data_IF_323932641185
#
_entry.id   IF_323932641185
#
_cell.length_a   1.000
_cell.length_b   1.000
_cell.length_c   1.000
_cell.angle_alpha   90.00
_cell.angle_beta   90.00
_cell.angle_gamma   90.00
#
_symmetry.space_group_name_H-M   'P 1'
#
loop_
_entity.id
_entity.type
_entity.pdbx_description
1 polymer ?
#
# COMPACT_ATOMS: atom_id res chain seq x y z
N UNK A 1 -25.66 46.81 -24.02
CA UNK A 1 -25.97 45.23 -23.82
C UNK A 1 -24.84 44.87 -23.02
N UNK A 2 -24.09 44.67 -22.08
CA UNK A 2 -23.14 43.95 -21.72
C UNK A 2 -23.28 42.53 -21.88
N UNK A 3 -22.20 41.61 -22.40
CA UNK A 3 -20.82 41.36 -21.49
C UNK A 3 -20.33 40.17 -21.91
N UNK A 4 -19.00 39.69 -22.02
CA UNK A 4 -18.06 38.34 -22.10
C UNK A 4 -18.48 37.44 -22.03
N UNK A 5 -18.03 36.42 -23.13
CA UNK A 5 -17.45 34.87 -22.55
C UNK A 5 -16.07 35.11 -22.38
N UNK A 6 -15.40 34.91 -22.06
CA UNK A 6 -13.35 35.22 -21.41
C UNK A 6 -13.15 33.81 -21.85
N UNK A 7 -11.73 33.07 -21.82
CA UNK A 7 -11.59 31.98 -21.85
C UNK A 7 -11.21 31.59 -20.73
N UNK A 8 -11.50 30.19 -20.83
CA UNK A 8 -10.60 29.36 -19.94
C UNK A 8 -9.00 29.11 -19.99
N UNK A 9 -8.64 29.74 -18.64
CA UNK A 9 -7.25 29.75 -18.62
C UNK A 9 -7.03 28.18 -17.72
N UNK A 10 -5.55 27.33 -18.12
CA UNK A 10 -5.50 26.60 -17.40
C UNK A 10 -5.14 26.30 -15.46
N UNK A 11 -6.00 25.96 -14.90
CA UNK A 11 -5.48 25.98 -13.51
C UNK A 11 -4.35 25.47 -13.26
N UNK A 12 -3.73 26.26 -12.73
CA UNK A 12 -1.72 25.88 -12.43
C UNK A 12 -2.43 25.70 -11.04
N UNK A 13 -2.28 24.61 -10.58
CA UNK A 13 -1.79 24.81 -9.00
C UNK A 13 -0.07 25.38 -8.48
N UNK A 14 -0.29 26.19 -7.58
CA UNK A 14 1.62 26.77 -7.21
C UNK A 14 1.65 25.99 -6.96
N UNK A 15 3.48 25.39 -6.81
CA UNK A 15 4.37 25.16 -5.97
C UNK A 15 4.21 25.49 -4.39
N UNK A 16 4.63 23.87 -3.76
CA UNK A 16 4.43 24.33 -2.08
C UNK A 16 5.87 22.87 -2.41
N UNK A 17 7.27 23.49 -1.53
CA UNK A 17 8.47 22.43 -0.95
C UNK A 17 7.41 21.45 -0.63
N UNK A 18 7.66 20.23 -1.21
CA UNK A 18 6.91 18.47 -0.61
C UNK A 18 7.62 18.49 0.17
N UNK A 19 7.48 18.41 1.59
CA UNK A 19 7.83 17.69 2.74
C UNK A 19 6.62 17.06 3.12
N UNK A 20 6.82 15.60 2.50
CA UNK A 20 5.96 14.27 3.05
C UNK A 20 5.65 14.12 4.20
N UNK A 21 4.15 14.95 4.42
CA UNK A 21 3.68 14.64 5.51
C UNK A 21 3.25 12.98 5.73
N UNK A 22 3.31 12.65 7.33
CA UNK A 22 2.92 11.14 7.88
C UNK A 22 1.08 10.67 6.82
N UNK A 23 0.66 11.62 6.27
CA UNK A 23 -0.86 12.07 6.83
C UNK A 23 -1.51 10.73 5.30
N UNK A 24 -0.21 10.23 4.59
CA UNK A 24 -0.90 9.30 3.43
C UNK A 24 -0.06 8.01 3.75
N UNK A 25 0.49 7.33 4.57
CA UNK A 25 1.06 6.56 4.73
C UNK A 25 0.39 5.62 5.73
N UNK A 26 -0.39 5.53 6.72
CA UNK A 26 -0.95 4.54 7.66
C UNK A 26 -2.32 5.34 7.31
N UNK A 27 -3.64 4.29 7.98
CA UNK A 27 -4.96 4.75 8.13
C UNK A 27 -5.28 3.43 8.99
N UNK A 28 -6.24 4.19 9.64
CA UNK A 28 -7.16 3.29 10.91
C UNK A 28 -6.49 3.09 11.52
N UNK A 29 -6.46 2.36 13.19
CA UNK A 29 -6.97 1.16 12.63
C UNK A 29 -8.51 0.92 12.42
N UNK A 30 -8.38 -0.05 11.52
CA UNK A 30 -9.75 -0.22 11.18
C UNK A 30 -9.88 -2.30 11.23
N UNK A 31 -11.61 -2.18 11.21
CA UNK A 31 -12.14 -3.95 10.64
C UNK A 31 -11.28 -4.19 10.29
N UNK A 32 -10.91 -5.64 9.83
CA UNK A 32 -10.26 -6.29 8.82
C UNK A 32 -11.01 -7.60 9.24
N UNK A 33 -11.82 -8.58 8.31
CA UNK A 33 -12.78 -9.93 8.47
C UNK A 33 -11.16 -10.30 8.56
N UNK A 34 -10.13 -10.20 7.93
CA UNK A 34 -8.89 -11.18 7.65
C UNK A 34 -7.95 -11.10 9.13
N UNK A 35 -7.79 -9.86 9.57
CA UNK A 35 -6.46 -9.24 10.27
C UNK A 35 -7.21 -8.86 11.78
N UNK A 36 -9.15 -8.80 12.19
CA UNK A 36 -9.23 -8.44 13.28
C UNK A 36 -8.92 -6.23 13.06
N UNK A 37 -8.65 -5.88 14.27
CA UNK A 37 -8.26 -4.60 14.09
C UNK A 37 -7.24 -4.50 13.79
N UNK A 38 -6.93 -3.56 12.46
CA UNK A 38 -5.84 -3.78 11.99
C UNK A 38 -5.27 -2.29 11.62
N UNK A 39 -3.45 -1.77 11.64
CA UNK A 39 -3.63 -0.83 11.47
C UNK A 39 -3.09 -0.82 9.62
N UNK A 40 -3.32 -0.26 8.65
CA UNK A 40 -3.14 0.06 7.63
C UNK A 40 -1.90 0.39 6.96
N UNK A 41 -0.83 0.06 6.43
CA UNK A 41 0.29 0.53 5.69
C UNK A 41 0.30 0.78 3.98
N UNK A 42 0.29 1.84 3.60
CA UNK A 42 0.67 1.90 2.19
C UNK A 42 2.15 2.51 2.35
N UNK A 43 2.81 1.92 1.76
CA UNK A 43 4.24 1.66 1.42
C UNK A 43 4.70 2.27 -0.23
N UNK A 44 3.93 2.06 -0.59
CA UNK A 44 3.72 2.65 -2.32
C UNK A 44 3.03 3.96 -2.39
N UNK A 45 3.44 4.75 -4.22
CA UNK A 45 2.75 5.45 -4.34
C UNK A 45 1.40 4.81 -5.20
N UNK A 46 0.53 5.30 -4.79
CA UNK A 46 -0.84 5.30 -5.59
C UNK A 46 -0.83 4.44 -7.00
N UNK A 47 -1.50 3.45 -7.39
CA UNK A 47 -1.74 2.53 -8.57
C UNK A 47 -0.48 2.22 -9.42
N UNK A 48 0.59 1.57 -8.36
CA UNK A 48 1.72 0.92 -9.07
C UNK A 48 1.35 -0.10 -8.69
N UNK A 49 1.11 -1.38 -9.66
CA UNK A 49 1.09 -3.13 -9.30
C UNK A 49 0.95 -3.30 -11.02
N UNK A 50 1.87 -4.73 -10.96
CA UNK A 50 1.23 -5.64 -12.18
C UNK A 50 -0.25 -5.88 -13.12
N UNK A 51 -0.97 -5.55 -12.08
CA UNK A 51 -1.92 -6.13 -12.78
C UNK A 51 -3.19 -4.54 -12.52
N UNK A 52 -4.28 -4.45 -13.50
CA UNK A 52 -5.44 -3.67 -13.15
C UNK A 52 -6.49 -4.63 -13.35
N UNK A 53 -6.90 -5.24 -11.97
CA UNK A 53 -7.83 -5.90 -11.77
C UNK A 53 -9.25 -5.41 -11.94
N UNK A 54 -10.48 -6.16 -12.78
CA UNK A 54 -11.98 -5.70 -13.14
C UNK A 54 -12.11 -5.00 -11.82
N UNK A 55 -11.96 -5.65 -10.92
CA UNK A 55 -12.71 -5.37 -9.10
C UNK A 55 -11.85 -4.59 -8.44
N UNK A 56 -11.09 -3.87 -9.01
CA UNK A 56 -10.18 -3.28 -8.22
C UNK A 56 -10.42 -1.73 -7.72
N UNK A 57 -11.20 -1.31 -6.28
CA UNK A 57 -11.48 -0.55 -5.68
C UNK A 57 -10.64 0.71 -5.79
N UNK A 58 -9.65 0.74 -5.91
CA UNK A 58 -9.18 2.28 -6.65
C UNK A 58 -8.89 2.40 -7.93
N UNK A 59 -9.28 1.67 -9.17
CA UNK A 59 -9.80 2.22 -10.07
C UNK A 59 -8.65 1.02 -10.94
N UNK A 60 -8.55 1.89 -12.35
CA UNK A 60 -7.53 1.45 -13.03
C UNK A 60 -6.40 1.59 -12.79
N UNK A 61 -5.71 0.80 -12.71
CA UNK A 61 -3.81 0.99 -12.68
C UNK A 61 -3.30 1.94 -13.75
N UNK A 62 -2.42 2.79 -13.33
CA UNK A 62 -2.05 3.55 -14.12
C UNK A 62 -0.35 3.51 -14.57
N UNK A 63 0.37 2.84 -13.73
CA UNK A 63 1.76 2.14 -13.72
C UNK A 63 1.91 0.95 -13.76
N UNK A 64 1.41 0.16 -14.17
CA UNK A 64 1.69 -1.10 -14.84
C UNK A 64 3.01 -2.06 -14.72
N UNK A 65 3.82 -2.97 -13.76
CA UNK A 65 4.76 -3.46 -14.21
C UNK A 65 5.31 -4.33 -12.81
N UNK A 66 6.52 -5.25 -13.29
CA UNK A 66 6.89 -5.64 -12.35
C UNK A 66 8.41 -5.20 -11.99
N UNK A 67 9.04 -4.50 -12.40
CA UNK A 67 9.93 -4.02 -11.72
C UNK A 67 10.04 -3.35 -10.19
N UNK A 68 11.10 -4.15 -9.40
CA UNK A 68 10.99 -3.53 -8.13
C UNK A 68 11.94 -1.95 -7.71
N UNK A 69 11.27 -1.42 -7.66
CA UNK A 69 12.07 -0.16 -7.20
C UNK A 69 11.61 0.40 -5.57
N UNK A 70 12.40 1.89 -5.31
CA UNK A 70 12.54 2.14 -3.81
C UNK A 70 10.82 2.98 -4.07
N UNK A 71 10.16 2.82 -2.87
CA UNK A 71 9.07 3.30 -2.61
C UNK A 71 9.99 4.82 -1.26
N UNK A 72 8.97 4.92 -0.61
CA UNK A 72 9.18 5.16 1.19
C UNK A 72 10.21 4.28 1.50
N UNK A 73 10.99 5.08 2.36
CA UNK A 73 12.32 4.54 3.15
C UNK A 73 11.52 3.92 4.30
N UNK A 74 12.03 2.32 4.58
CA UNK A 74 11.26 1.99 5.88
C UNK A 74 11.54 2.35 7.15
N UNK A 75 12.33 3.67 7.47
CA UNK A 75 12.60 4.08 8.41
C UNK A 75 11.33 5.10 8.58
N UNK A 76 10.96 5.39 7.23
CA UNK A 76 9.95 6.55 7.29
C UNK A 76 8.77 5.93 7.32
N UNK A 77 8.32 4.76 6.74
CA UNK A 77 7.07 4.26 7.38
C UNK A 77 7.14 3.22 8.55
N UNK A 78 7.95 2.94 9.31
CA UNK A 78 8.10 2.78 10.79
C UNK A 78 8.04 3.87 11.74
N UNK A 79 8.03 4.92 11.21
CA UNK A 79 8.21 6.49 12.23
C UNK A 79 6.67 6.61 12.04
N UNK A 80 5.86 6.53 10.87
CA UNK A 80 4.69 6.99 10.41
C UNK A 80 3.51 5.60 10.98
N UNK A 81 4.17 4.54 11.10
CA UNK A 81 3.49 3.49 12.16
C UNK A 81 3.06 3.95 13.41
N UNK A 82 4.51 3.93 14.06
CA UNK A 82 4.78 4.31 15.76
C UNK A 82 4.14 5.68 15.94
N UNK A 83 3.77 6.57 15.44
CA UNK A 83 3.25 7.59 15.74
C UNK A 83 1.31 7.18 16.01
N UNK A 84 1.12 6.58 15.00
CA UNK A 84 -0.10 5.92 14.83
C UNK A 84 -0.08 4.77 15.99
N UNK A 85 0.43 3.58 16.25
CA UNK A 85 0.38 2.85 17.35
C UNK A 85 0.26 3.69 18.94
N UNK A 86 0.80 4.61 18.76
CA UNK A 86 0.67 4.93 19.89
C UNK A 86 -0.40 6.42 20.27
N UNK A 87 -0.95 6.61 18.98
CA UNK A 87 -1.88 7.70 19.14
C UNK A 87 -3.25 6.42 19.24
N UNK A 88 -3.26 5.16 18.83
CA UNK A 88 -4.32 3.82 18.97
C UNK A 88 -4.09 3.58 20.99
N UNK A 89 -2.95 3.73 21.26
CA UNK A 89 -2.75 3.02 22.49
C UNK A 89 -3.45 4.51 23.68
N UNK A 90 -2.94 5.59 23.37
CA UNK A 90 -3.64 7.15 24.08
C UNK A 90 -5.42 6.88 24.00
N UNK A 91 -5.39 6.52 22.69
CA UNK A 91 -7.20 6.62 22.87
C UNK A 91 -7.87 5.04 23.01
N UNK A 92 -7.08 4.05 23.65
CA UNK A 92 -7.84 2.63 24.11
C UNK A 92 -7.67 1.73 22.77
N UNK A 93 -7.40 2.06 21.86
CA UNK A 93 -7.67 1.06 20.59
C UNK A 93 -6.71 0.30 20.37
N UNK A 94 -7.67 -1.15 20.14
CA UNK A 94 -6.26 -2.14 20.03
C UNK A 94 -6.05 -2.00 18.64
N UNK A 95 -4.67 -2.48 17.96
CA UNK A 95 -4.15 -2.91 17.14
C UNK A 95 -3.50 -4.77 17.05
N UNK A 96 -4.54 -5.20 16.42
CA UNK A 96 -4.31 -6.15 16.25
C UNK A 96 -2.84 -7.24 15.27
N UNK A 97 -3.04 -6.22 14.16
CA UNK A 97 -1.74 -6.33 12.72
C UNK A 97 -1.89 -4.98 12.41
N UNK A 98 -0.46 -4.52 12.18
CA UNK A 98 0.29 -4.07 10.95
C UNK A 98 -0.18 -4.90 9.94
N UNK A 99 -1.26 -4.07 8.68
CA UNK A 99 -1.22 -4.91 7.51
C UNK A 99 -0.59 -3.84 6.12
N UNK A 100 0.16 -4.70 5.54
CA UNK A 100 0.61 -4.06 4.26
C UNK A 100 -0.62 -4.34 3.13
N UNK A 101 -1.18 -3.09 3.06
CA UNK A 101 -2.37 -3.01 2.13
C UNK A 101 -2.51 -1.74 1.26
N UNK A 102 -1.82 -1.79 0.58
CA UNK A 102 -0.91 -0.54 -0.57
C UNK A 102 -1.94 -0.39 -1.34
N UNK A 103 -2.04 0.82 -1.26
CA UNK A 103 -2.58 1.44 -3.15
C UNK A 103 -1.83 1.09 -4.51
N UNK A 104 -1.50 -0.62 -4.33
CA UNK A 104 -1.11 -1.11 -5.39
C UNK A 104 -0.48 -2.38 -4.40
N UNK A 105 0.18 -3.12 -5.27
CA UNK A 105 1.75 -4.53 -4.92
C UNK A 105 2.54 -4.05 -4.43
N UNK A 106 2.65 -4.56 -2.73
CA UNK A 106 3.89 -4.20 -1.80
C UNK A 106 4.88 -4.81 -2.27
N UNK A 107 4.54 -6.05 -2.55
CA UNK A 107 6.21 -6.40 -3.61
C UNK A 107 7.45 -5.87 -4.45
N UNK A 108 6.72 -4.70 -4.84
CA UNK A 108 7.13 -3.58 -5.78
C UNK A 108 8.02 -3.18 -5.15
N UNK A 109 8.18 -2.50 -3.92
CA UNK A 109 9.02 -2.04 -2.81
C UNK A 109 10.56 -3.14 -2.92
N UNK A 110 11.22 -2.39 -2.50
CA UNK A 110 12.82 -3.15 -2.56
C UNK A 110 12.75 -2.90 -1.09
N UNK A 111 12.37 -1.80 -0.32
CA UNK A 111 12.36 -1.65 1.56
C UNK A 111 11.17 -2.55 2.06
N UNK A 112 10.23 -3.36 1.56
CA UNK A 112 9.42 -4.05 2.09
C UNK A 112 9.65 -4.75 3.55
N UNK A 113 11.16 -5.96 3.19
CA UNK A 113 11.41 -6.65 4.08
C UNK A 113 12.05 -5.75 4.97
N UNK A 114 13.16 -4.24 5.13
CA UNK A 114 13.28 -3.77 6.38
C UNK A 114 12.31 -3.49 6.74
N UNK A 115 11.43 -2.52 5.68
CA UNK A 115 9.85 -2.14 7.08
C UNK A 115 8.93 -3.21 7.31
N UNK A 116 8.82 -4.01 6.88
CA UNK A 116 8.57 -5.51 8.17
C UNK A 116 9.35 -6.20 9.28
N UNK A 117 10.63 -5.82 8.98
CA UNK A 117 11.13 -6.11 10.50
C UNK A 117 11.60 -4.75 11.13
N UNK A 118 11.59 -3.87 10.31
CA UNK A 118 11.66 -2.54 11.90
C UNK A 118 10.42 -2.34 12.31
N UNK A 119 8.92 -2.64 11.63
CA UNK A 119 7.85 -2.86 12.57
C UNK A 119 7.71 -3.79 13.43
N UNK A 120 7.80 -4.94 12.92
CA UNK A 120 7.77 -6.33 13.79
C UNK A 120 8.73 -6.03 15.04
N UNK A 121 9.61 -4.86 14.74
CA UNK A 121 10.58 -4.51 16.43
C UNK A 121 9.42 -4.02 17.50
N UNK A 122 7.96 -3.48 17.23
CA UNK A 122 7.22 -2.99 17.70
C UNK A 122 6.12 -3.56 18.94
N UNK A 123 6.10 -5.37 18.67
CA UNK A 123 5.55 -6.21 19.16
C UNK A 123 4.17 -6.17 18.61
N UNK A 124 3.65 -6.13 17.16
CA UNK A 124 2.35 -5.95 17.12
C UNK A 124 2.69 -7.26 15.86
N UNK A 125 1.99 -7.76 15.18
CA UNK A 125 1.96 -8.66 14.00
C UNK A 125 1.96 -8.21 12.66
N UNK A 126 3.06 -8.64 11.81
CA UNK A 126 3.03 -7.89 10.78
C UNK A 126 1.87 -8.71 9.60
N UNK A 127 1.17 -8.14 8.80
CA UNK A 127 0.49 -9.00 7.82
C UNK A 127 0.43 -8.20 6.19
N UNK A 128 0.97 -9.17 5.23
CA UNK A 128 0.93 -8.78 4.22
C UNK A 128 -0.08 -9.09 3.26
N UNK A 129 -0.54 -8.34 2.56
CA UNK A 129 -1.89 -8.64 1.44
C UNK A 129 -0.63 -8.34 -0.26
N UNK A 130 -0.96 -9.38 -1.06
CA UNK A 130 0.18 -9.52 -2.25
C UNK A 130 -0.85 -10.28 -3.57
N UNK A 131 -0.45 -9.56 -4.49
CA UNK A 131 -1.43 -10.40 -5.51
C UNK A 131 -0.92 -11.74 -6.32
N UNK A 132 0.16 -11.70 -5.87
CA UNK A 132 1.20 -12.84 -6.44
C UNK A 132 2.71 -12.74 -7.30
N UNK A 133 2.32 -11.72 -7.95
CA UNK A 133 2.59 -11.30 -9.56
C UNK A 133 4.22 -11.71 -9.13
N UNK A 134 4.68 -11.57 -8.39
CA UNK A 134 6.66 -11.34 -7.92
C UNK A 134 7.01 -12.00 -6.97
N UNK A 135 5.99 -13.40 -7.12
CA UNK A 135 6.43 -14.78 -6.02
C UNK A 135 7.91 -15.50 -6.78
N UNK A 136 7.94 -15.51 -7.79
CA UNK A 136 8.65 -16.13 -8.82
C UNK A 136 10.35 -15.45 -7.80
N UNK A 137 10.06 -14.20 -8.06
CA UNK A 137 11.43 -13.94 -6.91
C UNK A 137 11.88 -13.91 -6.07
N UNK A 138 13.51 -14.29 -5.91
CA UNK A 138 13.91 -15.02 -4.20
C UNK A 138 13.35 -13.65 -3.21
N UNK A 139 13.46 -12.85 -3.68
CA UNK A 139 13.69 -11.54 -2.78
C UNK A 139 12.78 -11.55 -2.41
N UNK A 140 11.57 -11.51 -2.71
CA UNK A 140 9.99 -11.65 -2.74
C UNK A 140 9.50 -12.40 -1.45
N UNK A 141 10.36 -13.59 -2.15
CA UNK A 141 9.38 -14.43 -0.99
C UNK A 141 10.44 -14.76 0.79
N UNK A 142 11.74 -14.14 0.37
CA UNK A 142 12.45 -13.84 1.78
C UNK A 142 11.74 -12.34 2.57
N UNK A 143 11.52 -11.89 1.41
CA UNK A 143 11.04 -10.18 2.44
C UNK A 143 9.73 -10.14 2.61
N UNK A 144 8.98 -11.75 2.16
CA UNK A 144 7.29 -12.24 2.68
C UNK A 144 7.81 -13.18 3.98
N UNK A 145 8.66 -13.89 3.53
CA UNK A 145 8.96 -14.80 5.04
C UNK A 145 9.62 -13.87 6.39
N UNK A 146 9.34 -12.75 5.86
CA UNK A 146 9.38 -12.42 7.47
C UNK A 146 8.20 -11.57 8.33
N UNK A 147 7.22 -11.76 7.39
CA UNK A 147 5.87 -11.57 7.95
C UNK A 147 4.87 -12.17 8.91
N UNK A 148 4.41 -11.99 9.57
CA UNK A 148 3.74 -13.30 10.71
C UNK A 148 2.37 -13.82 9.81
N UNK A 149 2.02 -13.10 8.76
CA UNK A 149 0.88 -13.22 7.73
C UNK A 149 1.31 -12.79 6.62
N UNK A 150 0.57 -13.91 5.54
CA UNK A 150 0.85 -13.92 4.24
C UNK A 150 -1.25 -13.68 3.90
N UNK A 151 -1.77 -12.71 2.65
CA UNK A 151 -2.79 -13.13 2.01
C UNK A 151 -2.59 -13.22 0.97
N UNK A 152 -2.40 -14.11 0.39
CA UNK A 152 -1.99 -14.29 -1.43
C UNK A 152 -3.25 -14.11 -1.75
N UNK A 153 -3.16 -13.40 -2.98
CA UNK A 153 -4.45 -13.42 -4.32
C UNK A 153 -4.30 -14.50 -4.90
N UNK A 154 -5.51 -15.61 -5.17
CA UNK A 154 -5.26 -16.15 -6.69
C UNK A 154 -6.73 -16.10 -7.18
N UNK A 155 -6.66 -15.25 -8.33
CA UNK A 155 -8.19 -15.18 -8.71
C UNK A 155 -8.31 -16.12 -10.09
N UNK A 156 -8.07 -16.86 -10.80
CA UNK A 156 -8.07 -17.86 -11.32
C UNK A 156 -7.41 -19.28 -11.30
N UNK A 157 -7.03 -20.37 -11.43
CA UNK A 157 -6.17 -21.26 -12.38
C UNK A 157 -6.11 -21.47 -13.47
N UNK A 158 -6.90 -20.82 -14.49
CA UNK A 158 -6.95 -21.30 -15.68
C UNK A 158 -6.32 -19.57 -16.49
N UNK A 159 -5.39 -19.96 -17.70
CA UNK A 159 -4.99 -18.73 -17.68
C UNK A 159 -6.19 -17.57 -18.41
N UNK A 160 -7.04 -18.04 -19.19
CA UNK A 160 -7.98 -17.38 -19.98
C UNK A 160 -8.96 -16.53 -18.65
N UNK A 161 -9.38 -17.16 -17.68
CA UNK A 161 -9.81 -16.56 -16.99
C UNK A 161 -9.06 -15.62 -15.80
N UNK A 162 -7.86 -15.94 -15.80
CA UNK A 162 -6.95 -14.57 -15.31
C UNK A 162 -6.77 -13.31 -16.05
N UNK A 163 -6.53 -13.73 -17.08
CA UNK A 163 -6.03 -12.53 -18.06
C UNK A 163 -7.68 -11.62 -17.97
N UNK A 164 -8.82 -12.31 -18.42
CA UNK A 164 -9.99 -11.80 -18.14
C UNK A 164 -10.06 -10.76 -16.77
N UNK A 165 -9.46 -11.27 -15.97
CA UNK A 165 -9.96 -10.67 -14.57
C UNK A 165 -8.72 -9.15 -14.18
N UNK A 166 -7.33 -10.00 -14.22
CA UNK A 166 -6.16 -9.04 -14.14
C UNK A 166 -5.75 -8.66 -15.69
N UNK A 167 -6.42 -7.38 -15.66
CA UNK A 167 -6.34 -6.52 -17.28
C UNK A 167 -4.56 -6.05 -16.79
#
# INVERSE_FOLDING_TARGET
MSTLHSGSTPHTVPGGSLTASAAGITFGPVPSRRFGRSLVVNNLKPKVCPYSCAYCQLGRTVCMGTERQPFHGAETVARAVRVRVEEARQSGERIDHVTFVPTGEPTLDLGLRRAIHVIRSLGIPVAVVTNGALLTNREVREALCEADRISLKVDAVREASWRRINR
#
